data_IF_749395467548
#
_entry.id   IF_749395467548
#
_cell.length_a   1.000
_cell.length_b   1.000
_cell.length_c   1.000
_cell.angle_alpha   90.00
_cell.angle_beta   90.00
_cell.angle_gamma   90.00
#
_symmetry.space_group_name_H-M   'P 1'
#
loop_
_entity.id
_entity.type
_entity.pdbx_description
1 polymer ?
#
# COMPACT_ATOMS: atom_id res chain seq x y z
N UNK A 1 -6.75 -21.55 -0.99
CA UNK A 1 -6.05 -20.83 0.60
C UNK A 1 -6.15 -21.96 1.47
N UNK A 2 -7.75 -22.80 1.38
CA UNK A 2 -8.51 -24.01 2.09
C UNK A 2 -6.73 -24.62 2.33
N UNK A 3 -6.66 -24.92 1.10
CA UNK A 3 -5.67 -26.10 0.76
C UNK A 3 -4.79 -26.41 1.52
N UNK A 4 -4.24 -24.67 2.41
CA UNK A 4 -2.89 -24.53 2.99
C UNK A 4 -3.15 -24.23 4.17
N UNK A 5 -4.07 -24.32 4.50
CA UNK A 5 -4.72 -24.60 6.29
C UNK A 5 -5.53 -22.86 6.64
N UNK A 6 -5.37 -22.32 5.21
CA UNK A 6 -5.61 -20.98 5.47
C UNK A 6 -7.11 -20.43 5.75
N UNK A 7 -8.02 -19.96 6.79
CA UNK A 7 -9.66 -19.85 6.84
C UNK A 7 -9.31 -18.16 6.22
N UNK A 8 -10.73 -18.41 5.73
CA UNK A 8 -11.23 -17.32 4.73
C UNK A 8 -12.61 -16.88 5.05
N UNK A 9 -12.38 -15.46 5.09
CA UNK A 9 -13.82 -14.92 5.30
C UNK A 9 -14.20 -14.12 4.31
N UNK A 10 -15.31 -14.63 3.46
CA UNK A 10 -15.75 -13.37 1.85
C UNK A 10 -16.53 -12.32 3.24
N UNK A 11 -16.24 -11.43 3.10
CA UNK A 11 -17.10 -10.06 3.62
C UNK A 11 -16.84 -8.52 2.60
N UNK A 12 -18.25 -8.32 2.51
CA UNK A 12 -18.13 -6.50 2.23
C UNK A 12 -18.16 -6.02 3.50
N UNK A 13 -16.97 -5.93 3.60
CA UNK A 13 -16.41 -3.98 4.58
C UNK A 13 -17.09 -2.96 5.02
N UNK A 14 -17.70 -3.06 3.78
CA UNK A 14 -17.84 -1.30 4.28
C UNK A 14 -19.51 -1.65 4.39
N UNK A 15 -19.98 -2.93 4.63
CA UNK A 15 -21.83 -2.70 5.08
C UNK A 15 -21.63 -3.05 6.73
N UNK A 16 -22.55 -2.08 7.78
CA UNK A 16 -22.29 -2.13 8.72
C UNK A 16 -22.42 -3.05 10.33
N UNK A 17 -21.25 -3.39 10.86
CA UNK A 17 -20.98 -4.54 11.99
C UNK A 17 -20.75 -5.67 11.03
N UNK A 18 -20.06 -5.88 9.57
CA UNK A 18 -18.99 -6.79 9.00
C UNK A 18 -18.07 -6.74 9.72
N UNK A 19 -17.11 -5.83 10.05
CA UNK A 19 -16.12 -5.55 10.57
C UNK A 19 -16.25 -6.46 12.54
N UNK A 20 -17.07 -6.12 12.79
CA UNK A 20 -17.27 -6.83 14.17
C UNK A 20 -17.56 -8.08 14.09
N UNK A 21 -17.90 -8.56 13.14
CA UNK A 21 -17.93 -9.96 12.99
C UNK A 21 -16.48 -11.39 13.04
N UNK A 22 -15.41 -10.12 12.34
CA UNK A 22 -14.16 -10.79 11.81
C UNK A 22 -13.54 -11.05 12.86
N UNK A 23 -12.65 -12.72 13.10
CA UNK A 23 -11.82 -12.58 14.43
C UNK A 23 -11.09 -11.33 14.79
N UNK A 24 -10.61 -11.80 16.22
CA UNK A 24 -9.56 -10.79 16.70
C UNK A 24 -7.95 -11.23 16.22
N UNK A 25 -7.45 -10.77 16.10
CA UNK A 25 -5.93 -10.66 15.61
C UNK A 25 -5.03 -10.14 16.33
N UNK A 26 -3.53 -10.60 16.62
CA UNK A 26 -2.80 -9.98 17.14
C UNK A 26 -1.79 -9.00 16.10
N UNK A 27 -1.41 -10.05 15.28
CA UNK A 27 -1.24 -8.71 13.59
C UNK A 27 -2.12 -9.19 12.75
N UNK A 28 -1.86 -7.74 11.68
CA UNK A 28 -2.97 -7.25 10.73
C UNK A 28 -1.94 -6.59 9.66
N UNK A 29 -2.42 -7.44 8.49
CA UNK A 29 -1.74 -7.44 7.85
C UNK A 29 -2.95 -6.44 6.52
N UNK A 30 -2.64 -4.78 6.56
CA UNK A 30 -3.50 -4.81 5.71
C UNK A 30 -2.99 -4.18 4.54
N UNK A 31 -3.87 -4.81 3.50
CA UNK A 31 -3.25 -4.51 2.38
C UNK A 31 -4.29 -4.28 1.33
N UNK A 32 -6.00 -3.88 1.84
CA UNK A 32 -6.85 -2.92 0.94
C UNK A 32 -6.61 -1.52 0.57
N UNK A 33 -7.07 -1.61 -0.13
CA UNK A 33 -6.63 -0.33 -1.66
C UNK A 33 -7.31 -0.63 -3.31
N UNK A 34 -7.97 0.99 -3.37
CA UNK A 34 -8.55 1.12 -4.58
C UNK A 34 -7.69 2.04 -5.41
N UNK A 35 -7.04 1.45 -6.47
CA UNK A 35 -6.00 2.02 -7.50
C UNK A 35 -6.87 2.55 -8.62
N UNK A 36 -7.69 0.86 -9.51
CA UNK A 36 -8.03 1.17 -10.43
C UNK A 36 -9.36 1.23 -10.91
N UNK A 37 -10.10 1.74 -11.87
CA UNK A 37 -11.01 2.66 -11.98
C UNK A 37 -11.67 3.95 -11.18
N UNK A 38 -11.04 4.48 -10.63
CA UNK A 38 -11.22 6.02 -9.94
C UNK A 38 -11.66 6.77 -10.75
N UNK A 39 -11.11 7.07 -11.83
CA UNK A 39 -11.58 8.35 -12.50
C UNK A 39 -12.74 8.28 -12.95
N UNK A 40 -13.73 9.31 -12.30
CA UNK A 40 -14.93 9.90 -12.00
C UNK A 40 -15.81 8.98 -11.61
N UNK A 41 -15.04 8.44 -10.31
CA UNK A 41 -15.18 7.70 -9.27
C UNK A 41 -14.61 8.06 -7.67
N UNK A 42 -13.63 9.30 -7.67
CA UNK A 42 -13.14 9.81 -6.84
C UNK A 42 -13.76 9.18 -5.34
N UNK A 43 -15.08 9.73 -5.25
CA UNK A 43 -15.56 9.65 -3.88
C UNK A 43 -15.35 7.83 -3.18
N UNK A 44 -15.48 7.33 -3.94
CA UNK A 44 -15.20 5.31 -4.29
C UNK A 44 -13.69 5.55 -3.53
N UNK A 45 -12.63 5.91 -4.04
CA UNK A 45 -11.75 6.11 -3.91
C UNK A 45 -11.43 6.19 -2.06
N UNK A 46 -12.01 7.40 -2.00
CA UNK A 46 -12.03 8.29 -0.34
C UNK A 46 -12.74 7.15 0.26
N UNK A 47 -13.79 6.55 0.24
CA UNK A 47 -14.69 5.65 0.73
C UNK A 47 -13.50 4.18 1.10
N UNK A 48 -12.71 3.92 -0.15
CA UNK A 48 -12.38 2.53 0.17
C UNK A 48 -10.52 2.69 0.96
N UNK A 49 -10.11 3.85 0.46
CA UNK A 49 -8.54 4.04 0.74
C UNK A 49 -9.02 5.00 2.50
N UNK A 50 -9.94 5.12 2.46
CA UNK A 50 -9.56 6.76 3.91
C UNK A 50 -10.31 6.04 4.86
N UNK A 51 -12.35 6.04 4.21
CA UNK A 51 -12.97 5.65 4.96
C UNK A 51 -13.01 4.35 5.69
N UNK A 52 -13.05 3.48 5.27
CA UNK A 52 -12.95 2.26 5.25
C UNK A 52 -11.40 1.80 6.15
N UNK A 53 -10.63 2.14 5.69
CA UNK A 53 -9.61 2.26 6.79
C UNK A 53 -9.42 2.81 8.15
N UNK A 54 -9.95 3.85 8.49
CA UNK A 54 -10.46 4.09 9.40
C UNK A 54 -11.41 3.49 10.32
N UNK A 55 -12.38 2.44 9.61
CA UNK A 55 -12.74 1.47 10.35
C UNK A 55 -12.29 0.68 10.90
N UNK A 56 -11.67 0.02 10.33
CA UNK A 56 -10.78 -1.09 9.88
C UNK A 56 -9.00 -0.79 11.13
N UNK A 57 -8.37 0.67 11.43
CA UNK A 57 -8.09 0.63 12.02
C UNK A 57 -8.65 0.84 13.19
N UNK A 58 -9.91 1.54 13.75
CA UNK A 58 -10.81 1.08 14.85
C UNK A 58 -10.46 -0.05 15.35
N UNK A 59 -11.37 -0.70 14.48
CA UNK A 59 -11.59 -3.00 14.67
C UNK A 59 -10.44 -3.23 15.54
N UNK A 60 -9.06 -2.97 15.07
CA UNK A 60 -8.11 -3.76 15.34
C UNK A 60 -6.94 -2.79 16.13
N UNK A 61 -7.51 -1.49 16.36
CA UNK A 61 -6.50 -0.83 17.27
C UNK A 61 -5.58 -1.35 18.12
N UNK A 62 -6.15 -2.37 19.06
CA UNK A 62 -5.08 -3.13 19.72
C UNK A 62 -4.15 -4.13 19.02
N UNK A 63 -4.46 -4.45 18.04
CA UNK A 63 -3.41 -5.56 16.96
C UNK A 63 -2.11 -4.68 16.96
N UNK A 64 -1.11 -5.62 16.11
CA UNK A 64 0.34 -5.06 15.85
C UNK A 64 -0.04 -4.88 14.04
N UNK A 65 -0.29 -3.87 13.80
CA UNK A 65 0.02 -3.59 11.80
C UNK A 65 0.94 -3.06 11.37
N UNK A 66 0.74 -4.16 10.02
CA UNK A 66 1.76 -3.59 8.86
C UNK A 66 0.66 -2.79 7.57
N UNK A 67 0.57 -1.70 7.58
CA UNK A 67 -0.42 -1.11 6.47
C UNK A 67 0.40 -0.58 5.02
N UNK A 68 -0.09 -1.51 4.17
CA UNK A 68 0.70 -0.98 2.95
C UNK A 68 0.13 -0.07 2.28
N UNK A 69 1.05 1.01 2.40
CA UNK A 69 0.67 2.24 1.48
C UNK A 69 1.58 2.44 0.27
N UNK A 70 2.35 3.44 0.14
CA UNK A 70 2.86 3.67 -1.70
C UNK A 70 3.70 4.80 -1.69
N UNK A 71 5.10 4.28 -2.49
CA UNK A 71 5.96 5.67 -2.68
C UNK A 71 5.09 6.74 -3.21
N UNK A 72 3.92 6.63 -4.12
CA UNK A 72 3.38 7.54 -5.15
C UNK A 72 3.02 8.87 -4.01
N UNK A 73 3.10 8.80 -2.98
CA UNK A 73 2.71 9.65 -1.75
C UNK A 73 4.05 11.21 -1.84
N UNK A 74 5.34 10.50 -2.28
CA UNK A 74 6.28 11.09 -2.38
C UNK A 74 6.21 12.33 -3.96
N UNK A 75 6.89 13.44 -3.71
CA UNK A 75 6.86 13.96 -4.61
C UNK A 75 7.83 13.59 -5.79
N UNK A 76 8.00 13.68 -7.51
CA UNK A 76 8.36 13.19 -8.26
C UNK A 76 10.01 14.02 -8.33
N UNK A 77 10.60 13.26 -8.07
CA UNK A 77 11.87 13.69 -7.69
C UNK A 77 12.73 13.20 -8.92
N UNK A 78 13.89 13.70 -9.47
CA UNK A 78 15.02 13.77 -10.59
C UNK A 78 15.72 12.85 -10.43
N UNK A 79 16.04 12.32 -11.47
CA UNK A 79 16.59 10.61 -11.70
C UNK A 79 17.86 11.29 -11.20
N UNK A 80 18.53 10.13 -10.77
CA UNK A 80 19.66 10.76 -9.81
C UNK A 80 20.31 11.19 -8.64
N UNK A 81 19.06 11.44 -8.21
CA UNK A 81 19.13 12.18 -6.26
C UNK A 81 19.18 10.70 -5.25
N UNK A 82 19.03 10.00 -5.61
CA UNK A 82 18.85 8.83 -4.81
C UNK A 82 17.39 8.43 -4.32
N UNK A 83 16.31 9.00 -4.63
CA UNK A 83 15.02 9.00 -4.34
C UNK A 83 14.88 9.66 -3.27
N UNK A 84 13.55 9.33 -2.94
CA UNK A 84 13.22 9.66 -1.50
C UNK A 84 12.89 8.66 -0.47
N UNK A 85 13.65 9.26 0.89
CA UNK A 85 13.33 8.46 1.79
C UNK A 85 12.63 8.90 3.07
N UNK A 86 12.06 7.80 4.30
CA UNK A 86 11.30 8.14 4.84
C UNK A 86 10.77 9.40 5.61
N UNK A 87 12.08 10.26 5.43
CA UNK A 87 11.97 11.93 6.24
C UNK A 87 11.57 12.58 4.99
N UNK A 88 11.79 12.52 3.75
CA UNK A 88 11.44 13.07 2.48
C UNK A 88 10.07 13.52 3.09
N UNK A 89 9.57 14.53 2.56
CA UNK A 89 8.25 15.58 2.90
C UNK A 89 7.35 14.91 1.72
N UNK A 90 6.02 14.29 1.99
CA UNK A 90 5.37 13.41 1.59
C UNK A 90 4.06 15.06 0.75
N UNK A 91 4.39 14.74 -0.65
CA UNK A 91 3.35 15.81 -1.79
C UNK A 91 2.78 14.97 -2.82
N UNK A 92 1.72 13.94 -2.39
CA UNK A 92 0.79 13.47 -2.84
C UNK A 92 0.38 14.29 -4.34
N UNK A 93 0.48 13.54 -5.82
CA UNK A 93 -0.39 14.25 -6.71
C UNK A 93 -1.13 13.06 -7.55
N UNK A 94 -2.69 13.61 -7.22
CA UNK A 94 -3.56 13.10 -8.25
C UNK A 94 -4.39 12.33 -6.83
N UNK A 95 -5.79 11.72 -6.98
CA UNK A 95 -6.79 11.23 -6.37
C UNK A 95 -6.05 9.74 -5.41
N UNK A 96 -5.16 9.00 -5.88
CA UNK A 96 -4.76 8.00 -5.68
C UNK A 96 -3.65 7.88 -4.34
N UNK A 97 -2.93 8.97 -5.09
CA UNK A 97 -2.11 9.35 -3.94
C UNK A 97 -2.20 10.37 -2.47
N UNK A 98 -3.32 10.77 -2.71
CA UNK A 98 -3.81 11.70 -2.04
C UNK A 98 -4.85 10.72 -1.04
N UNK A 99 -5.20 9.85 -1.16
CA UNK A 99 -6.00 8.68 -0.45
C UNK A 99 -5.02 7.68 0.26
N UNK A 100 -3.90 7.53 -0.85
CA UNK A 100 -2.93 6.60 0.24
C UNK A 100 -2.76 7.01 1.35
N UNK A 101 -2.31 8.82 1.10
CA UNK A 101 -1.66 9.17 2.31
C UNK A 101 -2.58 9.82 3.20
N UNK A 102 -3.78 10.01 2.93
CA UNK A 102 -5.37 9.61 3.81
C UNK A 102 -5.10 8.20 4.45
N UNK A 103 -4.69 7.17 3.82
CA UNK A 103 -5.50 6.04 4.55
C UNK A 103 -3.56 6.50 5.97
N UNK A 104 -2.25 6.53 5.61
CA UNK A 104 -1.70 6.29 6.67
C UNK A 104 -2.06 7.86 7.91
N UNK A 105 -2.59 8.47 7.45
CA UNK A 105 -3.30 9.50 8.45
C UNK A 105 -4.00 8.45 9.36
N UNK A 106 -5.02 8.01 8.71
CA UNK A 106 -5.92 6.90 9.56
C UNK A 106 -5.33 5.89 10.52
N UNK A 107 -4.16 5.87 10.36
CA UNK A 107 -3.21 4.63 10.80
C UNK A 107 -2.12 5.62 11.73
N UNK A 108 -2.03 6.90 11.23
CA UNK A 108 -0.94 8.01 12.30
C UNK A 108 -2.28 8.10 13.77
N UNK A 109 -3.42 8.02 12.97
CA UNK A 109 -4.42 8.80 14.42
C UNK A 109 -4.64 8.03 15.48
N UNK A 110 -4.63 6.76 15.06
CA UNK A 110 -5.08 5.37 15.73
C UNK A 110 -3.37 4.84 16.66
N UNK A 111 -2.31 5.08 15.99
CA UNK A 111 -1.22 5.25 16.60
C UNK A 111 -1.20 6.40 17.98
N UNK A 112 -1.04 7.19 17.42
CA UNK A 112 -1.02 8.65 18.73
C UNK A 112 -2.24 8.61 19.76
N UNK A 113 -3.21 8.03 19.31
CA UNK A 113 -4.41 8.58 20.13
C UNK A 113 -4.54 7.11 20.92
N UNK A 114 -4.64 5.94 20.32
CA UNK A 114 -4.51 4.61 21.32
C UNK A 114 -3.37 3.41 21.48
N UNK A 115 -2.20 4.32 20.98
CA UNK A 115 -0.65 3.50 21.29
C UNK A 115 -0.31 2.49 20.67
N UNK A 116 -1.81 1.99 19.01
CA UNK A 116 -1.26 1.07 18.71
C UNK A 116 -0.36 0.87 18.20
N UNK A 117 0.49 -0.01 17.53
CA UNK A 117 1.74 0.07 16.98
C UNK A 117 1.42 -0.58 15.26
N UNK A 118 1.83 0.47 15.08
CA UNK A 118 1.94 0.19 13.23
C UNK A 118 3.25 0.81 12.43
N UNK A 119 3.26 0.08 10.94
CA UNK A 119 4.42 0.27 10.73
C UNK A 119 3.56 0.91 9.03
N UNK A 120 4.25 1.48 8.56
CA UNK A 120 3.70 2.77 7.48
C UNK A 120 4.60 1.29 6.46
N UNK A 121 4.27 0.68 5.56
CA UNK A 121 4.97 0.18 4.53
C UNK A 121 4.59 0.56 2.91
N UNK A 122 5.52 1.61 2.64
CA UNK A 122 5.52 2.44 1.46
C UNK A 122 5.81 2.03 0.52
N UNK A 123 5.46 0.81 -0.14
CA UNK A 123 5.39 0.37 -1.34
C UNK A 123 5.71 0.95 -2.69
N UNK A 124 7.26 0.63 -3.25
CA UNK A 124 7.30 1.04 -4.64
C UNK A 124 6.60 -0.35 -5.64
N UNK A 125 6.36 0.04 -6.92
CA UNK A 125 6.48 -0.73 -7.85
C UNK A 125 7.21 -2.20 -7.56
N UNK A 126 5.77 -2.69 -7.46
CA UNK A 126 5.91 -4.18 -7.15
C UNK A 126 5.93 -4.87 -8.31
N UNK A 127 6.47 -5.99 -9.06
CA UNK A 127 6.91 -6.63 -10.29
C UNK A 127 6.88 -8.52 -10.18
N UNK A 128 6.10 -9.16 -11.03
CA UNK A 128 6.76 -10.18 -11.25
C UNK A 128 6.49 -10.70 -12.51
N UNK A 129 6.62 -11.61 -12.90
CA UNK A 129 6.78 -12.62 -14.76
C UNK A 129 5.31 -12.27 -15.01
N UNK A 130 4.28 -12.44 -14.38
CA UNK A 130 2.43 -11.95 -14.82
C UNK A 130 2.27 -10.46 -14.38
N UNK A 131 2.84 -9.90 -13.64
CA UNK A 131 2.19 -9.13 -13.29
C UNK A 131 3.04 -7.65 -12.82
N UNK A 132 2.98 -6.45 -13.28
CA UNK A 132 3.27 -5.00 -12.77
C UNK A 132 4.37 -4.55 -14.32
N UNK A 133 4.51 -3.28 -14.08
CA UNK A 133 4.83 -1.79 -15.38
C UNK A 133 5.89 -3.25 -16.11
N UNK A 134 6.76 -3.82 -16.01
CA UNK A 134 7.89 -4.11 -16.80
C UNK A 134 6.66 -5.46 -17.63
N UNK A 135 6.34 -6.20 -16.90
CA UNK A 135 5.38 -6.98 -17.88
C UNK A 135 4.31 -6.48 -18.76
N UNK A 136 3.96 -5.03 -18.13
CA UNK A 136 3.03 -4.54 -19.11
C UNK A 136 3.58 -3.86 -20.34
N UNK A 137 4.99 -3.44 -20.10
CA UNK A 137 5.35 -3.16 -21.36
C UNK A 137 5.86 -4.03 -22.15
N UNK A 138 6.64 -5.31 -21.64
CA UNK A 138 6.81 -6.36 -22.52
C UNK A 138 5.73 -6.54 -23.51
N UNK A 139 4.27 -6.84 -22.90
CA UNK A 139 3.74 -7.30 -23.22
C UNK A 139 2.86 -6.18 -24.56
N UNK A 140 3.40 -4.76 -24.71
CA UNK A 140 2.65 -4.09 -25.27
C UNK A 140 3.78 -4.26 -26.55
N UNK A 141 5.25 -4.51 -26.10
CA UNK A 141 6.52 -4.89 -27.44
C UNK A 141 6.03 -5.71 -28.28
N UNK A 142 5.48 -6.55 -27.30
CA UNK A 142 5.39 -7.88 -27.85
C UNK A 142 3.97 -7.90 -28.67
N UNK A 143 3.26 -6.98 -28.54
CA UNK A 143 1.63 -6.87 -29.61
C UNK A 143 1.99 -5.87 -30.23
N UNK A 144 3.46 -4.91 -30.48
CA UNK A 144 3.28 -3.69 -31.69
C UNK A 144 2.73 -2.85 -31.37
N UNK A 145 2.20 -2.74 -29.77
CA UNK A 145 1.50 -1.59 -29.17
C UNK A 145 2.06 -0.51 -28.68
N UNK A 146 1.52 0.90 -28.95
CA UNK A 146 2.31 1.82 -28.61
C UNK A 146 2.60 2.08 -26.99
N UNK A 147 4.11 2.46 -26.97
CA UNK A 147 4.21 2.37 -25.20
C UNK A 147 4.31 3.75 -25.00
N UNK A 148 3.61 4.74 -23.65
CA UNK A 148 3.84 5.39 -23.22
C UNK A 148 5.19 5.44 -22.44
N UNK A 149 5.82 6.79 -23.21
CA UNK A 149 7.15 7.00 -22.39
C UNK A 149 7.74 8.34 -21.66
N UNK A 150 6.20 8.80 -21.46
CA UNK A 150 5.94 10.17 -20.81
C UNK A 150 7.24 10.14 -18.99
N UNK A 151 6.75 8.80 -18.37
CA UNK A 151 7.25 8.15 -17.25
C UNK A 151 8.63 7.17 -17.59
N UNK A 152 10.07 8.03 -18.18
CA UNK A 152 11.24 7.63 -19.12
C UNK A 152 11.28 6.28 -17.66
N UNK A 153 11.54 6.60 -16.47
CA UNK A 153 11.96 5.94 -15.85
C UNK A 153 10.84 4.99 -14.30
N UNK A 154 11.52 4.13 -13.65
CA UNK A 154 10.48 3.35 -12.27
C UNK A 154 11.40 2.57 -12.03
N UNK A 155 11.50 2.51 -10.52
CA UNK A 155 12.14 1.54 -9.49
C UNK A 155 11.03 0.50 -9.19
N UNK A 156 11.26 -0.73 -9.50
CA UNK A 156 10.69 -1.79 -9.22
C UNK A 156 11.25 -2.46 -7.89
N UNK A 157 10.61 -3.96 -7.30
CA UNK A 157 11.24 -4.65 -6.85
C UNK A 157 10.37 -6.12 -6.69
N UNK A 158 11.22 -6.89 -6.59
CA UNK A 158 10.71 -8.44 -6.85
C UNK A 158 9.70 -8.36 -5.73
N UNK A 159 8.17 -8.75 -6.35
CA UNK A 159 6.92 -9.06 -5.31
C UNK A 159 7.20 -10.43 -4.17
N UNK A 160 7.60 -11.13 -5.11
CA UNK A 160 8.06 -12.25 -3.69
C UNK A 160 8.89 -11.71 -2.57
N UNK A 161 9.84 -11.11 -2.88
CA UNK A 161 10.89 -10.22 -1.48
C UNK A 161 9.52 -9.20 -1.44
N UNK A 162 8.67 -8.68 -1.32
CA UNK A 162 8.27 -7.46 -0.69
C UNK A 162 7.18 -8.52 0.25
N UNK A 163 6.34 -9.65 -0.27
CA UNK A 163 5.79 -10.48 0.77
C UNK A 163 6.63 -10.84 1.81
N UNK A 164 7.63 -11.65 1.69
CA UNK A 164 8.67 -11.97 2.78
C UNK A 164 9.17 -10.49 3.64
N UNK A 165 9.30 -9.47 3.72
CA UNK A 165 9.88 -8.39 4.11
C UNK A 165 8.77 -7.92 4.91
N UNK A 166 7.15 -8.20 4.40
CA UNK A 166 5.71 -7.62 4.78
C UNK A 166 5.70 -8.50 5.84
N UNK A 167 5.71 -9.73 5.75
CA UNK A 167 5.88 -10.94 6.65
C UNK A 167 6.35 -10.35 8.20
N UNK A 168 7.85 -10.36 7.89
CA UNK A 168 8.68 -9.83 8.56
C UNK A 168 9.00 -8.61 9.64
N UNK A 169 8.09 -7.48 8.86
CA UNK A 169 7.88 -6.12 9.32
C UNK A 169 7.33 -5.67 10.76
N UNK A 170 6.20 -7.03 11.13
CA UNK A 170 5.60 -6.76 11.96
C UNK A 170 6.40 -6.51 13.85
N UNK A 171 7.47 -6.77 14.05
CA UNK A 171 8.47 -6.57 15.04
C UNK A 171 8.85 -5.28 14.83
N UNK A 172 8.50 -4.47 13.54
CA UNK A 172 8.81 -2.76 13.32
C UNK A 172 8.10 -2.27 13.57
N UNK A 173 6.85 -2.51 13.94
CA UNK A 173 5.17 -1.63 14.43
C UNK A 173 5.66 -1.04 15.88
N UNK A 174 5.60 0.55 15.90
CA UNK A 174 5.73 1.14 17.46
C UNK A 174 4.51 2.21 16.82
N UNK A 175 4.56 2.65 17.95
CA UNK A 175 3.68 4.42 18.28
C UNK A 175 4.51 5.01 18.83
N UNK A 176 5.14 6.55 17.67
CA UNK A 176 4.22 6.72 16.61
C UNK A 176 4.36 5.63 16.11
N UNK A 177 3.47 6.05 14.80
CA UNK A 177 3.80 4.73 13.42
C UNK A 177 5.02 4.98 13.15
N UNK A 178 5.53 3.92 12.73
CA UNK A 178 7.02 3.56 12.06
C UNK A 178 6.67 4.15 10.48
N UNK A 179 7.80 4.73 9.62
CA UNK A 179 7.43 4.27 8.35
C UNK A 179 8.78 3.43 8.04
N UNK A 180 8.60 2.75 6.82
CA UNK A 180 9.62 2.05 6.03
C UNK A 180 9.15 1.70 4.36
N UNK A 181 10.09 2.74 3.54
CA UNK A 181 10.01 2.24 2.00
C UNK A 181 10.69 1.11 1.90
N UNK A 182 9.98 0.62 0.56
CA UNK A 182 10.06 -0.89 0.28
C UNK A 182 10.22 -0.90 -1.41
N UNK A 183 11.49 -0.72 -1.79
CA UNK A 183 11.82 -0.46 -3.10
C UNK A 183 13.19 -1.51 -3.91
N UNK A 184 13.21 -1.10 -4.70
CA UNK A 184 14.42 -2.00 -5.72
C UNK A 184 15.44 -1.30 -5.50
N UNK A 185 16.96 -1.60 -5.63
CA UNK A 185 18.20 -0.77 -5.53
C UNK A 185 18.43 -0.29 -6.80
N UNK A 186 17.47 -0.50 -8.04
CA UNK A 186 18.23 0.19 -9.08
C UNK A 186 16.58 0.87 -10.07
N UNK A 187 16.78 2.24 -10.38
CA UNK A 187 16.24 2.59 -11.40
C UNK A 187 15.96 2.15 -12.78
N UNK A 188 14.97 1.44 -13.37
CA UNK A 188 15.39 1.20 -15.03
C UNK A 188 14.73 2.38 -15.94
N UNK A 189 14.60 2.61 -16.86
CA UNK A 189 14.48 3.09 -17.77
C UNK A 189 14.13 2.69 -19.04
#
# INVERSE_FOLDING_TARGET
>A
LDKLGVETHKADLMKPGVLDKLPDAENVLYMIGFKFGSTGAEWNTWGINVFLTGLCAQRYKKSRIVSFSSGNIYPFLPIGTGGATEETPTEPVGEYAMTTLGRERMFDYVANHFGTKVLQFRLNYAAELRYGIIYDVATKVWNGAPIDVSMGHVNVVWQGYVCNVALQCFGLAESPARILNVAGPETVS
#
